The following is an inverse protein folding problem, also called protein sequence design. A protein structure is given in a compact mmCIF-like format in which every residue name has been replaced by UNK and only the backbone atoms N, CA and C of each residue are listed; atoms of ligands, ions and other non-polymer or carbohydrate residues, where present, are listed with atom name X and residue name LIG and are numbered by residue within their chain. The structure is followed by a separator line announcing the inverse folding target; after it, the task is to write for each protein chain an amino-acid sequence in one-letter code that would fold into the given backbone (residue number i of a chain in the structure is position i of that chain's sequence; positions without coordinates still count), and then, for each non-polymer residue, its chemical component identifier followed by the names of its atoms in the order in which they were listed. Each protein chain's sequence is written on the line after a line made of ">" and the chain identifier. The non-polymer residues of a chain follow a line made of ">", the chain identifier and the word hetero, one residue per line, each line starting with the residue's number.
data_IF_474117697571
#
_entry.id   IF_474117697571
#
_cell.length_a   1.000
_cell.length_b   1.000
_cell.length_c   1.000
_cell.angle_alpha   90.00
_cell.angle_beta   90.00
_cell.angle_gamma   90.00
#
_symmetry.space_group_name_H-M   'P 1'
#
loop_
_entity.id
_entity.type
_entity.pdbx_description
1 polymer ?
#
# COMPACT_ATOMS: atom_id res chain seq x y z
N UNK A 1 18.66 1.86 15.47
CA UNK A 1 16.98 2.27 15.12
C UNK A 1 16.07 2.34 16.45
N UNK A 2 15.26 3.46 15.88
CA UNK A 2 13.86 4.17 17.30
C UNK A 2 12.73 4.34 16.17
N UNK A 3 12.04 4.01 17.18
CA UNK A 3 10.52 3.72 16.80
C UNK A 3 9.51 4.48 17.25
N UNK A 4 8.83 5.64 16.66
CA UNK A 4 8.41 6.62 17.12
C UNK A 4 6.42 6.43 17.20
N UNK A 5 5.82 6.63 18.24
CA UNK A 5 3.68 7.04 17.58
C UNK A 5 4.09 8.38 17.61
N UNK A 6 3.64 8.97 16.31
CA UNK A 6 3.43 9.83 16.17
C UNK A 6 1.92 10.55 15.84
N UNK A 7 1.21 9.16 15.69
CA UNK A 7 -0.51 9.90 15.79
C UNK A 7 -1.06 8.58 16.38
N UNK A 8 -1.87 8.04 17.48
CA UNK A 8 -3.06 7.40 17.13
C UNK A 8 -4.45 7.20 17.66
N UNK A 9 -5.31 6.26 17.63
CA UNK A 9 -6.68 6.20 18.32
C UNK A 9 -6.88 6.86 16.40
N UNK A 10 -6.33 6.19 16.05
CA UNK A 10 -6.92 6.27 14.03
C UNK A 10 -7.54 5.39 13.48
N UNK A 11 -7.92 4.68 14.44
CA UNK A 11 -8.60 3.09 14.14
C UNK A 11 -8.28 2.16 13.01
N UNK A 12 -8.52 1.53 12.17
CA UNK A 12 -7.65 0.83 11.40
C UNK A 12 -7.09 1.33 10.11
N UNK A 13 -5.62 1.79 10.48
CA UNK A 13 -5.11 2.54 9.51
C UNK A 13 -4.36 1.67 8.36
N UNK A 14 -4.32 2.80 7.15
CA UNK A 14 -4.07 1.95 6.15
C UNK A 14 -3.33 3.38 4.95
N UNK A 15 -2.43 2.95 4.18
CA UNK A 15 -2.32 3.49 2.84
C UNK A 15 -1.35 5.21 3.28
N UNK A 16 -0.44 4.88 4.12
CA UNK A 16 0.45 5.86 4.19
C UNK A 16 0.97 6.85 2.87
N UNK A 17 1.04 7.94 2.70
CA UNK A 17 1.76 8.46 1.97
C UNK A 17 2.35 9.86 2.49
N UNK A 18 4.03 10.03 1.73
CA UNK A 18 4.77 11.27 2.34
C UNK A 18 4.10 12.55 1.65
N UNK A 19 3.72 13.97 2.10
CA UNK A 19 3.38 14.42 1.05
C UNK A 19 4.88 15.48 0.61
N UNK A 20 4.49 16.43 -0.35
CA UNK A 20 5.08 17.46 -0.21
C UNK A 20 5.77 18.96 0.63
N UNK A 21 4.89 18.89 1.33
CA UNK A 21 4.42 19.72 2.99
C UNK A 21 5.65 19.17 3.93
N UNK A 22 5.69 17.97 3.75
CA UNK A 22 6.37 16.95 4.85
C UNK A 22 5.72 16.50 5.97
N UNK A 23 4.01 16.48 5.81
CA UNK A 23 3.23 15.71 6.24
C UNK A 23 3.14 14.21 5.92
N UNK A 24 2.34 13.43 6.71
CA UNK A 24 1.85 12.16 6.66
C UNK A 24 0.24 12.05 6.07
N UNK A 25 0.03 11.62 5.11
CA UNK A 25 -1.44 11.20 4.64
C UNK A 25 -1.75 9.76 4.68
N UNK A 26 -2.80 9.43 5.47
CA UNK A 26 -3.20 7.95 5.50
C UNK A 26 -4.59 7.75 5.38
N UNK A 27 -5.30 6.66 5.14
CA UNK A 27 -6.37 6.17 5.73
C UNK A 27 -6.74 5.63 6.89
N UNK A 28 -7.90 5.51 7.06
CA UNK A 28 -8.63 5.15 8.28
C UNK A 28 -10.07 4.28 7.79
N UNK A 29 -9.56 2.65 7.19
CA UNK A 29 -10.84 2.21 7.06
C UNK A 29 -12.02 2.53 7.93
N UNK A 30 -11.77 2.24 9.16
CA UNK A 30 -12.58 1.68 10.30
C UNK A 30 -13.83 2.91 10.63
N UNK A 31 -12.92 4.13 10.72
CA UNK A 31 -13.36 5.53 10.90
C UNK A 31 -13.40 5.91 9.04
N UNK A 32 -13.65 5.74 8.22
CA UNK A 32 -14.10 6.08 7.00
C UNK A 32 -13.50 7.11 6.58
N UNK A 33 -12.33 7.69 6.91
CA UNK A 33 -11.93 9.35 6.47
C UNK A 33 -9.68 8.74 6.21
N UNK A 34 -9.70 9.77 5.63
CA UNK A 34 -8.10 10.46 5.89
C UNK A 34 -7.88 10.99 7.05
N UNK A 35 -6.64 10.94 7.52
CA UNK A 35 -5.48 11.61 8.39
C UNK A 35 -4.74 12.49 7.70
N UNK A 36 -4.21 13.55 8.58
CA UNK A 36 -3.04 13.94 7.70
C UNK A 36 -2.29 14.18 9.11
N UNK A 37 -1.36 13.83 9.18
CA UNK A 37 -0.45 13.67 10.43
C UNK A 37 1.07 15.07 10.39
N UNK A 38 0.98 15.81 11.23
CA UNK A 38 2.49 16.35 10.76
C UNK A 38 3.81 15.56 12.10
N UNK A 39 4.30 15.25 11.42
CA UNK A 39 6.25 14.48 12.70
C UNK A 39 6.33 15.66 13.06
N UNK A 40 6.51 16.70 13.31
CA UNK A 40 6.69 17.69 14.27
C UNK A 40 5.49 17.59 15.16
N UNK A 41 4.35 17.47 15.22
CA UNK A 41 3.30 17.44 16.04
C UNK A 41 2.37 18.49 15.88
N UNK A 42 1.21 18.58 16.54
CA UNK A 42 -0.01 19.24 16.25
C UNK A 42 -1.35 18.69 15.93
N UNK A 43 -2.06 19.56 15.87
CA UNK A 43 -3.70 18.63 15.81
C UNK A 43 -3.38 18.09 14.27
N UNK A 44 -3.85 16.54 14.48
CA UNK A 44 -4.10 15.43 12.91
C UNK A 44 -6.18 16.12 12.88
N UNK A 45 -5.32 16.49 11.10
CA UNK A 45 -5.92 16.90 10.13
C UNK A 45 -7.19 15.55 9.87
N UNK A 46 -8.48 15.93 9.81
CA UNK A 46 -9.35 14.59 9.19
C UNK A 46 -10.44 14.93 7.96
N UNK A 47 -10.42 14.29 6.88
CA UNK A 47 -11.09 14.25 5.83
C UNK A 47 -12.11 13.20 5.34
N UNK A 48 -13.64 13.30 5.57
CA UNK A 48 -14.68 12.17 5.78
C UNK A 48 -14.56 11.70 4.22
N UNK A 49 -14.14 10.65 3.78
CA UNK A 49 -14.23 9.75 2.39
C UNK A 49 -15.48 8.92 3.02
N UNK A 50 -15.96 8.46 3.98
CA UNK A 50 -17.17 7.63 3.89
C UNK A 50 -16.54 6.05 3.78
N UNK A 51 -17.29 4.92 3.74
CA UNK A 51 -17.08 3.82 3.40
C UNK A 51 -15.73 3.26 4.38
N UNK A 52 -14.71 2.57 3.32
CA UNK A 52 -13.45 1.88 4.02
C UNK A 52 -12.55 2.20 2.82
N UNK A 53 -12.26 3.58 2.99
CA UNK A 53 -10.68 3.95 2.66
C UNK A 53 -9.88 2.99 3.11
N UNK A 54 -9.05 2.79 1.71
CA UNK A 54 -7.91 1.74 2.02
C UNK A 54 -6.61 2.24 1.72
N UNK A 55 -5.70 2.09 0.39
CA UNK A 55 -4.75 2.06 -0.14
C UNK A 55 -4.81 3.42 -0.45
N UNK A 56 -3.50 4.63 -0.50
CA UNK A 56 -3.57 6.13 -1.02
C UNK A 56 -2.38 6.20 -1.97
N UNK A 57 -2.73 6.97 -2.65
CA UNK A 57 -1.58 7.40 -3.31
C UNK A 57 -1.70 8.97 -4.26
N UNK A 58 -0.13 9.82 -4.04
CA UNK A 58 -0.38 11.10 -3.93
C UNK A 58 -0.26 11.39 -5.89
N UNK A 59 -0.66 11.68 -6.68
CA UNK A 59 -0.65 11.93 -8.18
C UNK A 59 0.28 12.95 -8.31
N UNK A 60 1.26 12.92 -9.71
CA UNK A 60 1.65 13.97 -10.11
C UNK A 60 1.18 15.68 -10.24
N UNK A 61 -0.12 15.84 -9.86
CA UNK A 61 -0.92 16.75 -9.78
C UNK A 61 -1.38 17.57 -8.78
N UNK A 62 -0.75 16.72 -7.42
CA UNK A 62 -0.87 16.64 -6.00
C UNK A 62 -2.08 16.43 -5.49
N UNK A 63 -3.18 15.49 -6.28
CA UNK A 63 -4.03 14.91 -5.82
C UNK A 63 -3.80 13.94 -5.27
N UNK A 64 -4.78 13.50 -4.29
CA UNK A 64 -4.81 12.16 -3.48
C UNK A 64 -5.70 11.50 -4.24
N UNK A 65 -5.23 10.07 -4.27
CA UNK A 65 -5.93 9.10 -4.88
C UNK A 65 -6.18 7.76 -3.77
N UNK A 66 -7.77 7.23 -3.80
CA UNK A 66 -8.20 6.64 -2.74
C UNK A 66 -8.58 5.47 -3.22
N UNK A 67 -8.08 3.90 -2.60
CA UNK A 67 -8.89 3.03 -2.83
C UNK A 67 -9.89 2.88 -2.06
N UNK A 68 -11.27 3.10 -2.71
CA UNK A 68 -12.80 2.63 -1.85
C UNK A 68 -13.19 1.39 -1.66
N UNK A 69 -12.95 0.62 -0.87
CA UNK A 69 -13.08 -1.06 -1.03
C UNK A 69 -14.58 -1.00 -0.30
N UNK A 70 -15.79 0.10 0.02
CA UNK A 70 -16.51 -0.45 -0.14
C UNK A 70 -17.65 -0.57 1.40
N UNK A 71 -16.37 -1.23 2.06
CA UNK A 71 -16.64 -1.57 3.47
C UNK A 71 -16.35 -2.89 3.28
N UNK A 72 -15.81 -4.26 3.01
CA UNK A 72 -16.04 -4.93 2.65
C UNK A 72 -14.90 -5.61 4.04
N UNK A 73 -13.49 -4.95 4.32
CA UNK A 73 -13.19 -4.55 5.46
C UNK A 73 -13.39 -3.86 6.86
N UNK A 74 -14.33 -3.75 6.81
CA UNK A 74 -14.88 -2.29 8.14
C UNK A 74 -15.48 -1.24 7.25
N UNK A 75 -16.70 -0.47 7.72
CA UNK A 75 -16.36 0.62 6.86
C UNK A 75 -17.10 1.90 8.24
N UNK A 76 -17.04 3.12 7.89
CA UNK A 76 -17.87 4.20 8.32
C UNK A 76 -18.50 5.02 7.73
N UNK A 77 -20.05 4.47 7.66
CA UNK A 77 -21.22 5.23 6.44
C UNK A 77 -21.21 4.23 5.35
N UNK A 78 -21.38 4.94 4.29
CA UNK A 78 -21.71 4.46 2.66
C UNK A 78 -21.10 4.96 2.00
N UNK A 79 -20.05 4.34 1.13
CA UNK A 79 -19.58 4.44 -0.08
C UNK A 79 -19.31 3.70 -0.82
N UNK A 80 -19.49 3.73 -2.22
CA UNK A 80 -19.71 2.38 -3.18
C UNK A 80 -18.29 2.38 -3.74
N UNK A 81 -17.62 0.98 -3.83
CA UNK A 81 -16.07 0.30 -4.12
C UNK A 81 -16.23 1.35 -5.33
N UNK A 82 -14.53 1.64 -5.62
CA UNK A 82 -13.69 2.72 -6.57
C UNK A 82 -12.80 3.32 -6.18
N UNK A 83 -12.32 4.45 -7.07
CA UNK A 83 -10.83 4.99 -6.40
C UNK A 83 -12.28 6.37 -6.36
N UNK A 84 -11.45 6.99 -4.91
CA UNK A 84 -12.16 8.28 -4.58
C UNK A 84 -10.81 9.23 -4.98
N UNK A 85 -10.95 10.77 -5.30
CA UNK A 85 -9.91 11.12 -5.22
C UNK A 85 -10.08 12.97 -4.02
N UNK A 86 -9.49 13.04 -3.82
CA UNK A 86 -9.29 14.39 -2.62
C UNK A 86 -8.43 15.53 -3.02
N UNK A 87 -9.16 16.42 -3.32
CA UNK A 87 -8.23 18.20 -3.62
C UNK A 87 -9.54 19.12 -2.90
N UNK A 88 -8.05 19.70 -1.99
CA UNK A 88 -8.64 20.77 -0.82
C UNK A 88 -9.68 20.25 0.08
N UNK A 89 -9.59 19.06 0.50
CA UNK A 89 -10.81 18.76 1.19
C UNK A 89 -12.30 18.15 0.57
N UNK A 90 -12.21 18.41 -0.27
CA UNK A 90 -13.32 17.61 -1.17
C UNK A 90 -13.45 16.25 -1.75
N UNK A 91 -14.21 15.57 -1.48
CA UNK A 91 -14.34 13.91 -1.86
C UNK A 91 -14.98 13.69 -3.41
N UNK A 92 -14.59 12.67 -4.22
CA UNK A 92 -15.34 12.96 -5.17
C UNK A 92 -14.93 11.46 -5.72
N UNK A 93 -15.56 11.13 -6.73
CA UNK A 93 -14.98 9.52 -7.41
C UNK A 93 -14.40 10.01 -8.50
N UNK A 94 -13.12 9.61 -8.57
CA UNK A 94 -12.32 9.45 -10.43
C UNK A 94 -12.83 8.08 -11.16
N UNK A 95 -13.13 6.98 -10.43
CA UNK A 95 -13.17 5.52 -11.00
C UNK A 95 -14.49 5.00 -10.07
N UNK A 96 -15.36 4.29 -11.13
CA UNK A 96 -16.35 3.04 -10.39
C UNK A 96 -16.37 2.21 -10.83
N UNK A 97 -16.84 1.23 -10.66
CA UNK A 97 -17.23 0.00 -11.21
C UNK A 97 -16.12 -1.42 -10.52
N UNK A 98 -15.28 -1.10 -9.57
CA UNK A 98 -14.68 -1.82 -9.11
C UNK A 98 -15.77 -3.04 -8.03
N UNK A 99 -14.76 -4.28 -7.43
CA UNK A 99 -15.57 -4.55 -6.36
C UNK A 99 -14.91 -4.03 -4.98
N UNK A 100 -13.62 -4.53 -4.67
CA UNK A 100 -12.85 -3.97 -3.59
C UNK A 100 -11.33 -3.58 -3.90
N UNK A 101 -11.54 -2.31 -4.28
CA UNK A 101 -10.31 -1.86 -4.55
C UNK A 101 -9.37 -1.66 -3.10
N UNK A 102 -8.34 -2.06 -3.23
CA UNK A 102 -7.33 -2.72 -2.03
C UNK A 102 -6.07 -1.65 -1.66
N UNK A 103 -5.44 -1.62 -2.86
CA UNK A 103 -4.21 -0.27 -3.03
C UNK A 103 -3.69 -0.06 -4.44
N UNK A 104 -3.03 0.94 -4.45
CA UNK A 104 -2.82 1.83 -5.28
C UNK A 104 -1.68 2.38 -5.79
N UNK A 105 -0.77 2.60 -7.20
CA UNK A 105 0.22 3.02 -7.01
C UNK A 105 0.59 3.61 -8.92
N UNK A 106 0.91 4.88 -8.86
CA UNK A 106 1.23 5.59 -10.72
C UNK A 106 2.08 4.45 -10.99
N UNK A 107 1.56 4.16 -12.16
CA UNK A 107 2.34 3.26 -13.07
C UNK A 107 3.75 3.85 -14.21
N UNK A 108 4.27 3.41 -14.59
CA UNK A 108 5.20 3.95 -15.63
C UNK A 108 4.59 4.53 -17.05
N UNK A 109 3.41 4.37 -17.37
CA UNK A 109 2.42 4.45 -18.46
C UNK A 109 1.59 5.86 -18.01
N UNK A 110 1.74 6.24 -16.83
CA UNK A 110 0.96 7.85 -16.25
C UNK A 110 -0.39 7.11 -15.94
N UNK A 111 -0.61 5.69 -15.99
CA UNK A 111 -2.12 5.47 -15.38
C UNK A 111 -1.89 5.00 -13.41
N UNK A 112 -3.12 5.43 -13.31
CA UNK A 112 -3.19 4.74 -11.71
C UNK A 112 -3.28 2.82 -11.80
N UNK A 113 -2.55 2.38 -11.28
CA UNK A 113 -2.98 0.92 -11.19
C UNK A 113 -3.68 0.47 -10.18
N UNK A 114 -4.33 -0.15 -9.73
CA UNK A 114 -5.11 -0.22 -8.83
C UNK A 114 -5.24 -1.98 -8.20
N UNK A 115 -5.04 -2.33 -7.34
CA UNK A 115 -5.48 -3.64 -6.83
C UNK A 115 -7.04 -4.38 -6.22
N UNK A 116 -7.81 -5.16 -6.76
CA UNK A 116 -8.88 -5.26 -6.66
C UNK A 116 -9.29 -6.60 -5.63
N UNK A 117 -9.10 -6.52 -4.89
CA UNK A 117 -9.97 -8.02 -3.78
C UNK A 117 -11.39 -8.73 -4.31
N UNK A 118 -11.76 -7.47 -4.82
CA UNK A 118 -13.28 -7.63 -5.46
C UNK A 118 -14.44 -8.33 -4.60
N UNK A 119 -14.31 -9.06 -3.48
CA UNK A 119 -15.17 -9.52 -2.66
C UNK A 119 -14.63 -10.18 -0.64
N UNK A 120 -15.26 -10.34 -0.24
CA UNK A 120 -14.86 -10.81 1.04
C UNK A 120 -14.21 -12.11 1.11
N UNK A 121 -13.41 -12.13 1.88
CA UNK A 121 -12.25 -13.25 1.70
C UNK A 121 -12.98 -14.22 2.51
N UNK A 122 -13.03 -15.80 2.13
CA UNK A 122 -13.75 -17.06 3.25
C UNK A 122 -12.22 -17.45 3.42
N UNK A 123 -11.72 -17.18 4.80
CA UNK A 123 -10.42 -17.31 5.24
C UNK A 123 -10.40 -18.89 5.34
N UNK A 124 -11.85 -19.42 5.56
CA UNK A 124 -11.31 -20.91 6.09
C UNK A 124 -12.00 -21.81 4.58
N UNK A 125 -11.72 -21.44 3.60
CA UNK A 125 -11.80 -21.67 2.31
C UNK A 125 -11.72 -20.66 1.00
N UNK A 126 -10.15 -20.25 1.32
CA UNK A 126 -9.77 -19.36 0.48
C UNK A 126 -10.09 -19.61 -1.15
N UNK A 127 -9.99 -20.68 -1.64
CA UNK A 127 -10.02 -21.18 -3.08
C UNK A 127 -11.42 -21.02 -3.21
N UNK A 128 -12.29 -20.89 -2.52
CA UNK A 128 -14.08 -20.70 -3.01
C UNK A 128 -14.09 -19.11 -3.03
N UNK A 129 -12.94 -17.95 -2.85
CA UNK A 129 -13.20 -17.12 -2.80
C UNK A 129 -12.32 -16.04 -4.36
N UNK A 130 -12.83 -15.13 -4.93
CA UNK A 130 -12.96 -14.97 -6.28
C UNK A 130 -11.32 -14.18 -6.22
N UNK A 131 -10.59 -14.81 -7.89
CA UNK A 131 -8.95 -14.45 -7.70
C UNK A 131 -9.33 -12.62 -7.80
N UNK A 132 -8.24 -12.13 -7.56
CA UNK A 132 -7.84 -10.74 -7.23
C UNK A 132 -7.66 -10.37 -8.90
N UNK A 133 -7.93 -9.19 -9.08
CA UNK A 133 -7.85 -8.18 -10.44
C UNK A 133 -6.98 -6.98 -10.37
N UNK A 134 -6.12 -6.80 -10.83
CA UNK A 134 -5.16 -4.89 -11.12
C UNK A 134 -6.16 -4.85 -12.52
N UNK A 135 -6.68 -2.99 -12.50
CA UNK A 135 -6.74 -2.07 -12.82
C UNK A 135 -6.28 -1.12 -13.11
N UNK A 136 -5.96 -0.71 -14.82
CA UNK A 136 -5.65 0.66 -14.89
C UNK A 136 -6.30 1.84 -15.43
N UNK A 137 -6.23 2.91 -14.63
CA UNK A 137 -6.82 3.56 -14.57
C UNK A 137 -6.59 4.92 -15.52
N UNK A 138 -7.06 5.55 -17.06
CA UNK A 138 -6.09 6.81 -17.84
C UNK A 138 -6.65 7.62 -16.81
N UNK A 139 -5.24 8.78 -16.01
CA UNK A 139 -6.03 9.73 -15.84
C UNK A 139 -6.57 11.25 -16.50
N UNK A 140 -7.09 10.80 -18.02
CA UNK A 140 -7.79 11.43 -19.11
C UNK A 140 -9.12 11.28 -18.82
N UNK A 141 -9.81 10.45 -17.90
CA UNK A 141 -10.93 10.22 -17.47
C UNK A 141 -11.39 9.41 -19.15
N UNK A 142 -10.42 8.44 -19.44
CA UNK A 142 -11.13 7.16 -20.12
C UNK A 142 -11.53 6.44 -19.10
N UNK A 143 -12.11 5.26 -19.84
CA UNK A 143 -12.81 4.06 -18.79
C UNK A 143 -11.45 3.65 -18.67
N UNK A 144 -11.81 3.17 -16.93
CA UNK A 144 -10.69 1.70 -16.30
C UNK A 144 -10.69 0.46 -16.78
N UNK A 145 -9.65 0.34 -16.94
CA UNK A 145 -9.51 -1.29 -18.09
C UNK A 145 -8.48 -2.16 -16.95
N UNK A 146 -9.41 -3.41 -16.87
CA UNK A 146 -9.18 -4.55 -16.25
C UNK A 146 -7.61 -5.17 -17.33
N UNK A 147 -6.65 -5.16 -16.28
CA UNK A 147 -5.02 -5.71 -17.09
C UNK A 147 -4.51 -7.13 -16.51
N UNK A 148 -5.59 -7.78 -15.21
CA UNK A 148 -5.51 -9.22 -14.65
C UNK A 148 -6.52 -9.44 -13.98
N UNK A 149 -6.87 -10.26 -14.57
CA UNK A 149 -8.14 -10.69 -13.93
C UNK A 149 -7.75 -12.15 -13.16
N UNK A 150 -7.15 -13.06 -13.44
CA UNK A 150 -6.37 -14.50 -12.60
C UNK A 150 -5.66 -14.22 -11.68
N UNK A 151 -5.32 -12.83 -11.14
CA UNK A 151 -4.55 -12.60 -9.79
C UNK A 151 -5.12 -13.27 -8.19
N UNK A 152 -3.96 -13.46 -7.62
CA UNK A 152 -4.32 -14.34 -6.28
C UNK A 152 -5.29 -13.79 -5.53
N UNK A 153 -5.89 -14.65 -4.88
CA UNK A 153 -6.71 -14.59 -3.84
C UNK A 153 -6.36 -13.52 -3.05
N UNK A 154 -7.19 -12.78 -2.11
CA UNK A 154 -6.40 -11.72 -1.63
C UNK A 154 -5.23 -10.82 -2.46
N UNK A 155 -5.37 -10.22 -3.75
CA UNK A 155 -4.53 -9.27 -3.68
C UNK A 155 -4.20 -7.98 -3.18
N UNK A 156 -3.23 -7.54 -2.82
CA UNK A 156 -2.83 -6.58 -1.71
C UNK A 156 -2.21 -5.38 -2.52
N UNK A 157 -1.07 -5.14 -1.68
CA UNK A 157 0.05 -4.05 -1.97
C UNK A 157 0.40 -4.47 -3.74
N UNK A 158 0.60 -3.44 -4.28
CA UNK A 158 1.61 -3.13 -5.43
C UNK A 158 2.42 -2.83 -5.71
N UNK A 159 3.45 -2.25 -6.25
CA UNK A 159 4.57 -1.45 -6.34
C UNK A 159 5.30 -2.15 -8.16
N UNK A 160 5.44 -1.35 -8.66
CA UNK A 160 6.84 -0.68 -9.64
C UNK A 160 8.02 -1.29 -9.41
N UNK A 161 8.69 -1.98 -10.01
CA UNK A 161 10.42 -2.09 -10.14
C UNK A 161 10.79 -0.47 -10.50
N UNK A 162 12.33 0.03 -9.93
CA UNK A 162 12.63 0.86 -10.34
C UNK A 162 13.31 1.06 -11.87
N UNK A 163 13.17 0.17 -12.28
CA UNK A 163 13.62 -0.27 -14.16
C UNK A 163 11.90 -0.20 -14.78
N UNK A 164 10.83 -0.32 -13.81
CA UNK A 164 9.35 -0.32 -14.39
C UNK A 164 9.10 -1.37 -15.76
N UNK A 165 9.85 -2.41 -15.33
CA UNK A 165 9.93 -3.52 -16.08
C UNK A 165 8.82 -4.75 -15.19
N UNK A 166 8.68 -4.14 -13.86
CA UNK A 166 7.41 -5.67 -13.77
C UNK A 166 6.68 -4.50 -12.11
N UNK A 167 5.95 -5.22 -12.57
CA UNK A 167 4.62 -5.05 -11.23
C UNK A 167 4.64 -5.86 -10.16
N UNK A 168 5.34 -5.71 -8.85
CA UNK A 168 5.27 -6.80 -7.76
C UNK A 168 3.86 -6.47 -6.81
N UNK A 169 3.37 -7.18 -7.01
CA UNK A 169 2.64 -7.70 -6.04
C UNK A 169 2.20 -8.30 -4.87
N UNK A 170 2.12 -8.05 -3.54
CA UNK A 170 1.84 -9.03 -2.45
C UNK A 170 0.44 -9.88 -2.53
N UNK A 171 0.43 -11.01 -2.24
CA UNK A 171 -0.72 -12.25 -2.09
C UNK A 171 -0.77 -12.51 -0.73
N UNK A 172 -1.59 -12.06 0.05
CA UNK A 172 -1.63 -12.23 1.20
C UNK A 172 -2.15 -13.54 1.78
N UNK A 173 -2.73 -14.09 1.39
CA UNK A 173 -3.00 -15.84 1.58
C UNK A 173 -1.96 -16.53 1.41
N UNK A 174 -1.45 -16.55 0.34
CA UNK A 174 -0.19 -17.56 -0.26
C UNK A 174 1.31 -16.80 0.25
N UNK A 175 1.28 -15.82 1.47
CA UNK A 175 2.37 -15.62 1.73
C UNK A 175 3.11 -15.12 0.77
N UNK A 176 3.24 -14.34 -0.34
CA UNK A 176 3.77 -14.09 -1.62
C UNK A 176 4.47 -12.80 -1.78
N UNK A 177 5.38 -12.72 -2.44
CA UNK A 177 6.03 -11.66 -3.41
C UNK A 177 6.08 -11.99 -4.57
N UNK A 178 4.94 -11.69 -5.18
CA UNK A 178 4.76 -11.94 -6.85
C UNK A 178 5.28 -10.92 -7.91
N UNK A 179 5.97 -11.51 -9.12
CA UNK A 179 6.21 -10.19 -10.32
C UNK A 179 5.29 -10.64 -11.13
N UNK A 180 5.07 -9.48 -12.10
CA UNK A 180 4.66 -10.00 -13.40
C UNK A 180 4.99 -8.72 -14.49
N UNK A 181 5.64 -9.66 -15.17
CA UNK A 181 6.50 -8.62 -16.13
C UNK A 181 5.70 -7.99 -16.71
N UNK A 182 5.81 -6.57 -17.10
CA UNK A 182 4.84 -5.80 -17.25
C UNK A 182 5.25 -5.60 -19.23
N UNK A 183 4.67 -5.97 -20.03
CA UNK A 183 5.09 -5.91 -21.39
C UNK A 183 5.11 -4.72 -22.09
N UNK A 184 5.57 -4.53 -23.49
CA UNK A 184 5.81 -3.33 -24.04
C UNK A 184 4.67 -2.88 -24.48
N UNK A 185 4.42 -1.48 -24.71
CA UNK A 185 3.19 -0.77 -24.51
C UNK A 185 2.53 -1.40 -26.06
N UNK A 186 2.63 -2.33 -26.39
CA UNK A 186 2.08 -3.10 -27.70
C UNK A 186 1.23 -4.28 -27.95
N UNK A 187 2.28 -5.36 -26.61
CA UNK A 187 1.27 -6.68 -26.04
C UNK A 187 1.30 -6.32 -24.42
N UNK A 188 0.29 -6.43 -24.15
CA UNK A 188 0.38 -6.82 -22.35
C UNK A 188 0.09 -8.40 -22.45
N UNK A 189 1.03 -8.90 -22.33
CA UNK A 189 0.83 -10.47 -22.10
C UNK A 189 1.33 -10.80 -20.44
N UNK A 190 0.41 -10.68 -19.92
CA UNK A 190 0.49 -11.09 -18.29
C UNK A 190 0.70 -12.21 -18.64
N UNK A 191 2.10 -12.96 -18.58
CA UNK A 191 2.73 -14.21 -18.20
C UNK A 191 2.31 -14.51 -16.66
N UNK A 192 2.64 -15.88 -16.74
CA UNK A 192 2.12 -16.20 -14.69
C UNK A 192 3.34 -15.36 -14.48
N UNK A 193 3.05 -15.06 -13.27
CA UNK A 193 3.48 -14.56 -12.23
C UNK A 193 5.09 -15.04 -11.88
N UNK A 194 5.86 -14.51 -11.91
CA UNK A 194 7.31 -15.28 -11.28
C UNK A 194 7.19 -14.94 -9.72
N UNK A 195 7.08 -15.72 -8.88
CA UNK A 195 7.20 -16.01 -7.46
C UNK A 195 9.15 -15.06 -7.08
N UNK A 196 8.45 -13.63 -6.69
CA UNK A 196 9.54 -13.66 -6.18
C UNK A 196 10.46 -14.22 -4.41
N UNK A 197 9.27 -14.11 -3.71
CA UNK A 197 9.81 -13.68 -2.42
C UNK A 197 8.66 -15.00 -1.95
N UNK A 198 8.82 -15.70 -0.66
CA UNK A 198 7.72 -16.75 0.28
C UNK A 198 7.99 -16.29 1.62
N UNK A 199 7.31 -15.66 2.13
CA UNK A 199 7.53 -14.96 3.91
C UNK A 199 7.16 -16.38 4.71
N UNK A 200 8.27 -16.60 5.40
CA UNK A 200 7.86 -17.62 6.71
C UNK A 200 6.96 -17.38 7.53
N UNK A 201 6.66 -16.50 7.83
CA UNK A 201 5.71 -15.83 9.02
C UNK A 201 4.77 -14.43 9.04
N UNK A 202 3.87 -14.60 8.60
CA UNK A 202 3.28 -13.06 8.37
C UNK A 202 1.78 -13.00 6.59
N UNK A 203 1.08 -12.37 6.90
CA UNK A 203 0.62 -12.21 5.67
C UNK A 203 1.07 -10.52 5.19
N UNK A 204 1.91 -10.89 3.80
CA UNK A 204 2.19 -9.27 3.24
C UNK A 204 1.03 -8.83 2.68
N UNK A 205 1.19 -6.94 3.55
CA UNK A 205 0.10 -6.32 3.10
C UNK A 205 0.74 -5.33 1.73
N UNK A 206 0.74 -4.12 1.98
CA UNK A 206 1.12 -2.98 1.31
C UNK A 206 2.81 -2.81 1.92
N UNK A 207 3.42 -2.44 0.38
CA UNK A 207 4.83 -2.14 0.17
C UNK A 207 5.24 -0.91 0.02
N UNK A 208 6.65 -0.83 -0.22
CA UNK A 208 6.53 0.06 -0.80
C UNK A 208 7.95 0.04 -1.52
N UNK A 209 8.99 0.52 -2.63
CA UNK A 209 9.96 0.01 -2.96
C UNK A 209 11.09 1.13 -3.06
N UNK A 210 12.52 1.12 -2.31
CA UNK A 210 13.44 1.99 -2.03
C UNK A 210 14.01 1.84 -3.61
N UNK A 211 14.69 3.51 -3.75
CA UNK A 211 15.35 3.96 -4.85
C UNK A 211 16.33 2.41 -5.37
N UNK A 212 16.95 2.16 -4.13
CA UNK A 212 17.93 1.14 -4.21
C UNK A 212 16.96 0.17 -5.31
N UNK A 213 15.90 -0.18 -5.11
CA UNK A 213 14.95 -1.33 -5.56
C UNK A 213 14.95 -2.60 -4.92
N UNK A 214 14.57 -2.32 -3.45
CA UNK A 214 14.49 -3.19 -2.65
C UNK A 214 12.47 -2.79 -2.41
N UNK A 215 11.98 -3.82 -1.94
CA UNK A 215 10.55 -4.17 -1.50
C UNK A 215 10.83 -4.37 0.11
N UNK A 216 9.64 -3.05 0.73
CA UNK A 216 9.92 -3.04 2.01
C UNK A 216 8.49 -3.45 2.39
N UNK A 217 8.12 -4.14 2.52
CA UNK A 217 6.72 -4.96 2.77
C UNK A 217 6.45 -5.44 4.71
N UNK A 218 5.19 -4.75 4.27
CA UNK A 218 4.37 -4.88 5.71
C UNK A 218 4.17 -6.43 6.03
N UNK A 219 4.14 -6.69 6.88
CA UNK A 219 3.88 -8.33 7.29
C UNK A 219 2.49 -8.31 8.69
N UNK A 220 1.69 -8.37 8.45
CA UNK A 220 0.38 -7.75 9.19
C UNK A 220 0.60 -8.62 10.71
N UNK A 221 0.56 -9.76 10.60
CA UNK A 221 0.19 -11.08 11.53
C UNK A 221 1.85 -11.17 12.16
N UNK A 222 2.82 -10.44 11.73
CA UNK A 222 3.95 -10.81 11.90
C UNK A 222 4.77 -9.85 12.98
N UNK A 223 4.11 -8.76 13.21
CA UNK A 223 4.79 -7.23 13.35
C UNK A 223 5.87 -6.99 13.06
N UNK A 224 5.89 -7.13 11.57
CA UNK A 224 7.32 -6.42 11.28
C UNK A 224 7.49 -6.03 9.95
N UNK A 225 8.39 -5.45 9.09
CA UNK A 225 9.08 -5.15 7.68
C UNK A 225 9.85 -6.12 7.18
N UNK A 226 9.46 -6.51 6.33
CA UNK A 226 10.58 -7.61 5.72
C UNK A 226 10.75 -6.56 4.62
N UNK A 227 12.38 -6.94 4.34
CA UNK A 227 13.09 -6.02 3.08
C UNK A 227 13.55 -6.66 2.50
N UNK A 228 13.29 -7.03 1.13
CA UNK A 228 13.30 -7.89 -0.37
C UNK A 228 13.97 -7.27 -1.02
N UNK A 229 15.38 -7.33 -1.47
CA UNK A 229 16.39 -7.38 -2.16
C UNK A 229 15.87 -7.91 -3.86
N UNK A 230 16.69 -7.44 -4.83
CA UNK A 230 15.96 -7.80 -6.16
C UNK A 230 16.25 -8.76 -6.71
N UNK A 231 16.89 -9.62 -6.06
CA UNK A 231 17.14 -11.16 -6.26
C UNK A 231 16.34 -11.93 -5.54
N UNK A 232 15.49 -11.47 -4.73
CA UNK A 232 14.43 -12.03 -3.86
C UNK A 232 15.10 -12.61 -2.45
N UNK A 233 15.70 -12.44 -2.02
CA UNK A 233 16.69 -12.55 -1.03
C UNK A 233 16.00 -11.49 0.27
N UNK A 234 15.69 -11.99 0.80
CA UNK A 234 15.54 -11.24 2.61
C UNK A 234 16.59 -10.44 2.66
N UNK A 235 17.28 -9.50 2.93
CA UNK A 235 18.15 -8.99 3.22
C UNK A 235 18.00 -7.98 4.37
N UNK A 236 16.94 -7.78 5.31
CA UNK A 236 16.87 -7.36 6.15
C UNK A 236 15.74 -7.30 6.96
N UNK A 237 15.15 -6.81 7.94
CA UNK A 237 13.70 -7.30 8.92
C UNK A 237 13.85 -6.12 9.78
N UNK A 238 12.90 -5.51 10.19
CA UNK A 238 12.54 -4.28 10.99
C UNK A 238 11.47 -4.76 11.76
N UNK A 239 11.93 -5.02 13.06
CA UNK A 239 10.63 -5.26 14.19
C UNK A 239 10.61 -4.18 14.67
N UNK A 240 8.37 -4.37 14.72
CA UNK A 240 8.05 -3.27 14.97
C UNK A 240 7.31 -3.87 16.62
N UNK A 241 6.45 -3.02 17.36
CA UNK A 241 5.90 -3.19 18.81
C UNK A 241 5.50 -4.35 18.65
N UNK A 242 5.00 -5.38 19.51
CA UNK A 242 4.46 -6.72 19.82
C UNK A 242 2.64 -5.85 19.46
N UNK A 243 1.92 -6.74 18.56
CA UNK A 243 0.40 -5.87 18.92
C UNK A 243 0.21 -5.39 17.59
N UNK A 244 1.17 -4.46 17.09
CA UNK A 244 1.30 -3.85 15.98
C UNK A 244 0.22 -4.12 14.63
N UNK A 245 0.30 -4.71 14.22
CA UNK A 245 -0.38 -5.25 12.97
C UNK A 245 0.07 -4.09 11.86
N UNK A 246 1.17 -4.56 11.27
CA UNK A 246 1.45 -3.48 10.06
C UNK A 246 0.55 -3.89 9.18
N UNK A 247 0.16 -2.31 8.32
CA UNK A 247 -0.84 -2.96 7.00
C UNK A 247 0.06 -2.23 5.96
N UNK A 248 0.68 -1.21 5.71
CA UNK A 248 1.03 -0.58 4.98
C UNK A 248 2.46 0.11 5.25
N UNK A 249 3.41 0.67 4.50
CA UNK A 249 4.55 1.32 4.79
C UNK A 249 5.23 2.50 3.57
N UNK A 250 5.46 3.81 3.81
CA UNK A 250 6.27 4.62 2.73
C UNK A 250 7.57 5.20 3.45
N UNK A 251 8.24 5.41 2.61
CA UNK A 251 9.60 6.10 2.67
C UNK A 251 9.30 7.45 2.93
N UNK A 252 9.50 8.25 3.57
CA UNK A 252 9.70 10.14 3.67
C UNK A 252 10.92 10.30 4.45
N UNK A 253 10.46 12.04 5.16
CA UNK A 253 11.74 12.36 5.74
C UNK A 253 12.39 13.17 4.60
N UNK A 254 13.48 14.38 5.33
CA UNK A 254 13.59 15.28 4.72
C UNK A 254 14.68 14.54 3.49
N UNK A 255 15.64 13.60 4.24
CA UNK A 255 16.19 13.02 3.28
C UNK A 255 16.09 11.57 2.44
N UNK A 256 14.78 11.27 3.04
CA UNK A 256 14.33 9.56 2.46
C UNK A 256 14.85 9.01 3.41
N UNK A 257 14.80 9.24 4.56
CA UNK A 257 16.01 8.57 5.72
C UNK A 257 15.14 7.94 6.65
N UNK A 258 13.82 8.37 6.49
CA UNK A 258 12.51 7.88 7.63
C UNK A 258 10.99 6.86 7.10
N UNK A 259 10.80 5.74 7.89
CA UNK A 259 9.62 4.79 7.11
C UNK A 259 8.62 5.33 7.85
N UNK A 260 7.21 5.70 7.61
CA UNK A 260 5.93 5.44 8.28
C UNK A 260 4.92 4.49 7.90
N UNK A 261 4.51 4.08 8.89
CA UNK A 261 3.80 2.94 9.03
C UNK A 261 2.65 2.85 9.91
N UNK A 262 1.81 2.82 9.05
CA UNK A 262 0.35 2.20 9.40
C UNK A 262 0.32 1.15 10.62
N UNK A 263 -0.41 1.04 11.27
CA UNK A 263 -0.29 0.02 12.82
C UNK A 263 -1.63 -0.42 13.02
N UNK A 264 -2.51 -1.25 11.97
CA UNK A 264 -3.66 -1.28 12.40
C UNK A 264 -4.70 -1.70 14.09
N UNK A 265 -3.65 -2.65 14.21
CA UNK A 265 -4.27 -2.82 15.89
C UNK A 265 -3.96 -1.94 16.79
N UNK A 266 -2.85 -1.59 16.58
CA UNK A 266 -2.76 0.00 17.72
C UNK A 266 -3.44 1.27 17.04
N UNK A 267 -3.80 1.21 16.22
CA UNK A 267 -4.63 2.23 15.48
C UNK A 267 -4.00 3.72 15.23
N UNK A 268 -2.63 3.03 14.89
CA UNK A 268 -1.37 4.23 15.03
C UNK A 268 -0.78 4.64 13.87
N UNK A 269 0.20 5.71 13.44
CA UNK A 269 1.02 5.93 12.63
C UNK A 269 2.35 6.09 13.21
N UNK A 270 3.23 4.74 13.37
CA UNK A 270 4.42 4.64 13.50
C UNK A 270 5.52 5.22 12.70
N UNK A 271 6.83 6.04 13.17
CA UNK A 271 7.99 6.57 12.61
C UNK A 271 9.45 5.37 12.72
N UNK A 272 9.68 5.24 11.89
CA UNK A 272 11.08 4.38 12.24
C UNK A 272 12.01 5.04 11.87
N UNK A 273 12.90 5.89 12.85
CA UNK A 273 14.34 6.19 12.15
C UNK A 273 15.83 5.55 12.24
N UNK A 274 16.22 5.71 11.13
CA UNK A 274 17.68 4.68 11.52
C UNK A 274 18.79 5.94 11.62
N UNK A 275 19.63 4.71 12.75
CA UNK A 275 20.85 5.76 13.45
C UNK A 275 21.98 5.51 12.26
N UNK A 276 23.12 6.06 12.31
CA UNK A 276 24.57 5.40 11.82
C UNK A 276 24.76 4.51 13.14
N UNK A 277 25.46 3.25 11.89
CA UNK A 277 25.62 2.07 12.93
C UNK A 277 24.79 0.95 13.24
N UNK A 278 23.55 1.18 12.84
CA UNK A 278 22.79 0.10 12.50
C UNK A 278 23.04 -0.70 11.64
N UNK A 279 24.48 -1.70 11.81
CA UNK A 279 25.03 -2.13 10.46
C UNK A 279 24.29 -3.35 9.72
N UNK A 280 23.37 -3.65 10.08
CA UNK A 280 22.00 -4.93 9.36
C UNK A 280 21.39 -3.76 8.14
N UNK A 281 21.76 -2.29 8.38
CA UNK A 281 20.48 -1.14 7.43
C UNK A 281 22.07 -1.18 6.22
N UNK A 282 22.97 -0.93 6.64
CA UNK A 282 23.80 -0.60 5.72
C UNK A 282 24.22 -1.57 4.39
N UNK A 283 23.97 -2.63 4.18
CA UNK A 283 23.61 -3.39 3.20
C UNK A 283 22.53 -3.46 2.50
N UNK A 284 21.33 -2.87 3.13
CA UNK A 284 20.14 -2.66 2.77
C UNK A 284 19.38 -0.71 2.92
N UNK A 285 20.98 -0.13 2.66
CA UNK A 285 21.01 1.46 3.45
C UNK A 285 19.59 2.13 2.13
N UNK A 286 18.82 2.44 2.43
CA UNK A 286 18.09 3.65 1.97
C UNK A 286 19.01 4.65 1.47
N UNK A 287 19.41 4.94 0.29
CA UNK A 287 20.04 6.18 -0.28
C UNK A 287 20.09 7.14 0.20
N UNK A 288 20.73 7.59 0.77
CA UNK A 288 21.39 9.05 1.07
C UNK A 288 21.45 10.00 0.56
#
# INVERSE_FOLDING_TARGET
>A
MRIDVLADNLGFTEGPVWLPDRRIALTSISHGCLYVVDPAGGPVERIVTGGGPNGLALGPDGVLYVAQNGGIFGASGSAPAGVQIVVDGHVDYFATGMGAPNDLVFGPDARLWVTDTRAEIDYAAPEASPPGWVWACPLDGAEPERILEDGPVFINGLAFTGDARSLLVTATLSSALLAYEVASADSPTWARPRLVHTFDNGWPDGMVISPSGQAWVALTAADRIDVIDPAGDRCATIELPAGSLPTNVCIGGAHSDELYVTAAHTQSLLRVRFSDGDASMTECALPG
#
